data_IF_010937522945
#
_entry.id   IF_010937522945
#
_cell.length_a   1.000
_cell.length_b   1.000
_cell.length_c   1.000
_cell.angle_alpha   90.00
_cell.angle_beta   90.00
_cell.angle_gamma   90.00
#
_symmetry.space_group_name_H-M   'P 1'
#
loop_
_entity.id
_entity.type
_entity.pdbx_description
1 polymer ?
#
# COMPACT_ATOMS: atom_id res chain seq x y z
N UNK A 1 -30.03 -7.32 -4.97
CA UNK A 1 -29.51 -6.35 -5.40
C UNK A 1 -28.27 -6.47 -3.97
N UNK A 2 -28.16 -7.01 -2.91
CA UNK A 2 -27.60 -7.33 -1.91
C UNK A 2 -26.06 -8.02 -2.30
N UNK A 3 -25.79 -8.47 -3.24
CA UNK A 3 -24.94 -9.56 -4.18
C UNK A 3 -24.32 -9.00 -4.97
N UNK A 4 -24.60 -7.90 -5.47
CA UNK A 4 -23.89 -6.95 -6.08
C UNK A 4 -23.00 -6.37 -5.73
N UNK A 5 -23.57 -5.60 -4.40
CA UNK A 5 -22.43 -4.96 -3.42
C UNK A 5 -21.69 -5.59 -2.56
N UNK A 6 -21.26 -6.36 -2.99
CA UNK A 6 -20.28 -7.70 -2.04
C UNK A 6 -19.32 -7.81 -3.15
N UNK A 7 -19.48 -7.52 -4.56
CA UNK A 7 -18.38 -8.00 -5.77
C UNK A 7 -17.89 -6.44 -5.92
N UNK A 8 -18.96 -5.10 -5.88
CA UNK A 8 -18.57 -3.68 -6.25
C UNK A 8 -17.51 -3.34 -4.91
N UNK A 9 -17.13 -3.85 -4.24
CA UNK A 9 -16.48 -3.31 -3.17
C UNK A 9 -15.02 -4.16 -3.04
N UNK A 10 -14.51 -5.46 -3.38
CA UNK A 10 -13.19 -5.68 -3.84
C UNK A 10 -13.01 -5.40 -5.39
N UNK A 11 -13.59 -5.42 -6.14
CA UNK A 11 -13.26 -4.66 -7.66
C UNK A 11 -12.63 -3.07 -7.38
N UNK A 12 -13.29 -2.35 -6.89
CA UNK A 12 -13.13 -1.16 -6.61
C UNK A 12 -11.60 -0.80 -5.39
N UNK A 13 -11.70 -1.21 -4.80
CA UNK A 13 -10.18 -1.42 -3.65
C UNK A 13 -9.46 -1.90 -4.48
N UNK A 14 -9.51 -2.51 -5.49
CA UNK A 14 -8.07 -3.11 -6.10
C UNK A 14 -8.22 -3.07 -7.40
N UNK A 15 -9.01 -1.39 -7.73
CA UNK A 15 -8.53 -0.10 -8.84
C UNK A 15 -8.32 0.81 -8.14
N UNK A 16 -8.42 1.06 -6.68
CA UNK A 16 -7.78 2.24 -6.61
C UNK A 16 -6.66 1.99 -5.56
N UNK A 17 -6.18 0.32 -5.05
CA UNK A 17 -4.84 -0.04 -5.04
C UNK A 17 -3.87 0.07 -5.97
N UNK A 18 -4.21 -0.13 -7.25
CA UNK A 18 -3.33 -0.23 -8.33
C UNK A 18 -3.30 1.44 -8.87
N UNK A 19 -3.96 2.58 -8.85
CA UNK A 19 -4.25 3.81 -8.55
C UNK A 19 -3.18 4.52 -8.27
N UNK A 20 -3.11 3.88 -6.78
CA UNK A 20 -1.99 4.38 -5.88
C UNK A 20 -0.81 3.69 -6.17
N UNK A 21 -0.63 2.86 -7.02
CA UNK A 21 0.48 2.07 -7.56
C UNK A 21 1.20 3.06 -8.42
N UNK A 22 0.23 2.78 -9.34
CA UNK A 22 0.81 3.92 -10.58
C UNK A 22 1.35 5.51 -9.86
N UNK A 23 0.35 5.70 -9.34
CA UNK A 23 0.67 7.36 -8.75
C UNK A 23 1.90 7.58 -8.21
N UNK A 24 2.19 6.62 -7.09
CA UNK A 24 3.38 6.79 -6.69
C UNK A 24 4.58 5.80 -7.04
N UNK A 25 5.02 5.38 -8.02
CA UNK A 25 5.69 4.69 -8.90
C UNK A 25 5.67 6.62 -10.05
N UNK A 26 4.93 7.14 -10.57
CA UNK A 26 4.84 8.42 -11.16
C UNK A 26 5.94 9.84 -10.39
N UNK A 27 5.92 9.43 -8.45
CA UNK A 27 6.61 10.25 -7.76
C UNK A 27 7.61 9.64 -7.77
N UNK A 28 8.70 8.71 -7.86
CA UNK A 28 9.49 8.01 -7.38
C UNK A 28 10.16 8.20 -9.02
N UNK A 29 9.55 8.18 -9.86
CA UNK A 29 10.22 8.21 -11.20
C UNK A 29 10.78 9.66 -11.41
N UNK A 30 10.02 10.66 -10.82
CA UNK A 30 10.70 11.98 -10.84
C UNK A 30 11.38 12.72 -9.94
N UNK A 31 11.61 12.17 -8.86
CA UNK A 31 12.05 12.21 -7.36
C UNK A 31 13.97 12.28 -7.64
N UNK A 32 14.56 13.07 -7.63
CA UNK A 32 15.77 13.12 -7.05
C UNK A 32 16.33 13.33 -6.26
N UNK A 33 17.32 11.73 -5.33
CA UNK A 33 17.54 11.81 -4.07
C UNK A 33 17.21 11.78 -2.75
N UNK A 34 16.53 13.03 -2.33
CA UNK A 34 15.81 12.69 -0.49
C UNK A 34 14.93 11.78 -0.16
N UNK A 35 13.54 12.47 -0.96
CA UNK A 35 12.21 11.62 -1.08
C UNK A 35 12.48 10.24 -1.26
N UNK A 36 13.36 10.09 -1.99
CA UNK A 36 13.31 8.96 -2.87
C UNK A 36 13.01 6.98 -2.08
N UNK A 37 13.83 7.25 -1.14
CA UNK A 37 13.48 6.39 0.11
C UNK A 37 12.70 6.47 0.56
N UNK A 38 11.53 7.07 1.30
CA UNK A 38 10.43 7.43 2.29
C UNK A 38 9.36 6.30 0.84
N UNK A 39 9.44 7.12 -0.47
CA UNK A 39 8.35 7.01 -1.49
C UNK A 39 8.62 5.21 -1.79
N UNK A 40 9.76 4.54 -1.48
CA UNK A 40 9.55 3.38 -2.11
C UNK A 40 9.52 2.30 -1.10
N UNK A 41 9.68 2.92 0.55
CA UNK A 41 9.26 1.93 0.94
C UNK A 41 7.31 2.14 1.29
N UNK A 42 6.88 3.25 1.09
CA UNK A 42 5.63 3.32 1.12
C UNK A 42 4.86 2.01 -0.28
N UNK A 43 5.85 2.59 -1.42
CA UNK A 43 5.63 1.83 -2.73
C UNK A 43 5.46 0.35 -2.71
N UNK A 44 6.71 -0.15 -1.62
CA UNK A 44 6.86 -1.72 -1.20
C UNK A 44 5.01 -2.19 -0.32
N UNK A 45 4.87 -0.98 0.42
CA UNK A 45 3.73 -0.94 1.01
C UNK A 45 2.52 -1.27 0.39
N UNK A 46 1.99 -0.39 -0.61
CA UNK A 46 1.65 -0.37 -1.65
C UNK A 46 1.45 -1.67 -2.31
N UNK A 47 2.32 -2.30 -2.84
CA UNK A 47 2.56 -3.59 -3.60
C UNK A 47 2.01 -4.86 -2.44
N UNK A 48 2.32 -4.96 -1.05
CA UNK A 48 1.66 -6.02 0.27
C UNK A 48 0.25 -5.99 -0.49
N UNK A 49 -0.10 -4.73 0.08
CA UNK A 49 -1.62 -4.14 0.16
C UNK A 49 -2.31 -4.94 -1.09
N UNK A 50 -1.88 -4.89 -2.31
CA UNK A 50 -2.03 -4.88 -3.72
C UNK A 50 -2.13 -6.97 -3.50
N UNK A 51 -1.05 -7.32 -3.07
CA UNK A 51 -1.52 -8.77 -3.52
C UNK A 51 -1.81 -9.27 -2.24
N UNK A 52 -2.05 -9.10 -1.03
CA UNK A 52 -3.41 -9.13 -0.19
C UNK A 52 -4.93 -9.17 -0.69
N UNK A 53 -5.17 -7.93 -0.99
CA UNK A 53 -6.73 -7.59 -2.20
C UNK A 53 -6.50 -8.69 -3.45
N UNK A 54 -5.41 -9.41 -3.82
CA UNK A 54 -5.58 -9.89 -4.97
C UNK A 54 -5.43 -11.24 -4.09
N UNK A 55 -4.79 -11.78 -3.04
CA UNK A 55 -5.32 -12.99 -2.82
C UNK A 55 -6.74 -12.93 -1.79
N UNK A 56 -6.91 -12.37 -1.74
CA UNK A 56 -8.18 -12.10 -0.86
C UNK A 56 -9.39 -12.40 -1.67
N UNK A 57 -9.50 -11.46 -2.88
CA UNK A 57 -10.23 -12.19 -4.27
C UNK A 57 -10.25 -13.23 -4.56
N UNK A 58 -9.30 -13.90 -4.51
CA UNK A 58 -9.17 -15.60 -5.19
C UNK A 58 -9.14 -16.23 -3.94
N UNK A 59 -9.07 -16.31 -2.40
CA UNK A 59 -9.42 -16.99 -1.43
C UNK A 59 -10.48 -17.43 -1.37
N UNK A 60 -10.65 -19.06 -1.80
CA UNK A 60 -11.68 -20.22 -1.91
C UNK A 60 -11.82 -20.34 -0.41
N UNK A 61 -10.52 -20.70 0.18
CA UNK A 61 -10.21 -21.44 1.36
C UNK A 61 -9.98 -20.32 2.35
N UNK A 62 -10.49 -20.60 3.82
CA UNK A 62 -10.19 -20.11 5.35
C UNK A 62 -8.52 -19.97 5.22
N UNK A 63 -7.82 -21.00 4.79
CA UNK A 63 -6.45 -21.04 4.70
C UNK A 63 -5.82 -19.60 3.77
N UNK A 64 -6.31 -19.26 2.63
CA UNK A 64 -6.00 -18.13 1.71
C UNK A 64 -6.33 -16.75 2.59
N UNK A 65 -7.62 -17.01 3.22
CA UNK A 65 -7.98 -15.79 3.92
C UNK A 65 -6.95 -15.58 5.12
N UNK A 66 -6.44 -16.36 5.45
CA UNK A 66 -5.52 -16.01 6.98
C UNK A 66 -4.08 -15.62 6.28
N UNK A 67 -3.83 -16.09 5.15
CA UNK A 67 -2.48 -15.50 4.38
C UNK A 67 -2.53 -14.24 4.24
N UNK A 68 -4.09 -14.03 2.92
CA UNK A 68 -4.11 -11.80 3.13
C UNK A 68 -4.13 -11.49 4.31
N UNK A 69 -4.62 -12.30 5.59
CA UNK A 69 -4.85 -11.10 6.59
C UNK A 69 -3.22 -10.92 6.74
N UNK A 70 -2.04 -12.04 6.96
CA UNK A 70 -0.59 -11.75 7.33
C UNK A 70 -0.14 -10.87 6.31
N UNK A 71 -0.92 -10.74 5.23
CA UNK A 71 -0.25 -9.60 4.00
C UNK A 71 -0.76 -8.25 4.30
N UNK A 72 -1.65 -8.41 4.60
CA UNK A 72 -2.45 -7.03 5.20
C UNK A 72 -1.56 -6.82 6.51
N UNK A 73 -1.25 -7.25 7.12
CA UNK A 73 -0.66 -6.68 8.34
C UNK A 73 1.07 -6.65 7.69
N UNK A 74 1.75 -7.22 7.51
CA UNK A 74 3.00 -6.81 6.92
C UNK A 74 2.55 -4.90 5.51
N UNK A 75 1.46 -4.98 5.15
CA UNK A 75 1.00 -3.73 4.48
C UNK A 75 1.45 -3.27 5.97
N UNK A 76 0.49 -3.44 6.91
CA UNK A 76 0.49 -2.22 7.64
C UNK A 76 1.71 -1.63 8.64
N UNK A 77 2.72 -2.63 8.49
CA UNK A 77 4.12 -2.48 9.18
C UNK A 77 4.89 -1.70 7.96
N UNK A 78 5.09 -1.69 7.00
CA UNK A 78 5.69 -1.15 6.17
C UNK A 78 4.58 0.24 5.45
N UNK A 79 3.93 0.78 6.02
CA UNK A 79 2.98 2.05 5.93
C UNK A 79 3.10 2.78 6.91
N UNK A 80 3.52 1.83 8.37
CA UNK A 80 3.41 2.92 9.43
C UNK A 80 5.35 3.16 9.33
N UNK A 81 6.18 2.25 9.01
CA UNK A 81 7.29 2.46 8.65
C UNK A 81 7.73 4.09 7.63
N UNK A 82 7.27 3.77 6.31
CA UNK A 82 7.21 4.73 5.75
C UNK A 82 6.39 6.20 5.76
N UNK A 83 5.43 6.11 6.72
CA UNK A 83 5.08 7.67 7.39
C UNK A 83 6.37 7.49 8.45
N UNK A 84 6.59 7.11 8.93
CA UNK A 84 7.76 8.05 9.87
C UNK A 84 8.79 8.32 9.85
N UNK A 85 9.13 7.20 8.16
CA UNK A 85 10.82 8.02 7.52
C UNK A 85 9.92 9.81 6.79
N UNK A 86 8.96 9.56 6.24
CA UNK A 86 8.22 11.16 5.52
C UNK A 86 7.93 11.81 6.71
N UNK A 87 7.75 11.54 7.67
CA UNK A 87 7.78 12.51 9.16
C UNK A 87 9.27 13.24 9.77
N UNK A 88 10.08 12.30 9.69
CA UNK A 88 11.56 12.15 10.09
C UNK A 88 12.45 13.34 8.96
N UNK A 89 11.84 13.14 7.78
CA UNK A 89 12.17 13.63 6.56
C UNK A 89 12.12 15.02 6.71
N UNK A 90 10.68 15.22 6.83
CA UNK A 90 9.72 16.45 6.68
C UNK A 90 10.78 17.77 7.73
N UNK A 91 11.10 16.90 8.81
CA UNK A 91 11.96 17.39 10.27
C UNK A 91 12.71 17.99 10.00
N UNK A 92 13.81 16.94 9.14
CA UNK A 92 15.14 17.19 8.49
C UNK A 92 15.23 18.87 7.97
N UNK A 93 14.44 18.86 6.59
CA UNK A 93 13.81 19.57 5.74
C UNK A 93 13.44 20.78 6.12
N UNK A 94 13.01 20.69 7.34
CA UNK A 94 12.06 22.15 7.98
C UNK A 94 13.78 22.37 9.39
N UNK A 95 14.41 22.03 9.28
CA UNK A 95 15.62 22.01 9.84
C UNK A 95 15.46 21.93 10.98
N UNK A 96 14.46 21.56 12.11
CA UNK A 96 14.66 20.97 13.45
C UNK A 96 15.30 20.10 13.55
N UNK A 97 16.23 19.95 14.73
CA UNK A 97 17.00 18.87 14.69
C UNK A 97 16.50 17.87 15.96
#
# INVERSE_FOLDING_TARGET
MQEYIWQIIPFLSLSLVALAILFTLGIIWRVEMKLDLAYKVFFVALIFLFSSKVIDFFATTKFWLSVAQTVDFLFSIFLLGGIWMMRDLFRQIDGEK
#
